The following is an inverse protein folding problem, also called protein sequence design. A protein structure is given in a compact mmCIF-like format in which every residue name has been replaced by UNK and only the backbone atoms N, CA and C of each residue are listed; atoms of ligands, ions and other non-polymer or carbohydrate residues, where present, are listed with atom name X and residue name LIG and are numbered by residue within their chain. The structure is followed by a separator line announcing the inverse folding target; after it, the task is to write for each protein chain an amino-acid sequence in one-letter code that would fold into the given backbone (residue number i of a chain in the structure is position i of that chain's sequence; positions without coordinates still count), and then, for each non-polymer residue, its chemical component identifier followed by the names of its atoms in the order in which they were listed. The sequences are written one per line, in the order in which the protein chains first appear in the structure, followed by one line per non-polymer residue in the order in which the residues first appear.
data_IF_173339956740
#
_entry.id   IF_173339956740
#
_cell.length_a   1.000
_cell.length_b   1.000
_cell.length_c   1.000
_cell.angle_alpha   90.00
_cell.angle_beta   90.00
_cell.angle_gamma   90.00
#
_symmetry.space_group_name_H-M   'P 1'
#
loop_
_entity.id
_entity.type
_entity.pdbx_description
1 polymer ?
#
# COMPACT_ATOMS: atom_id res chain seq x y z
N UNK A 1 -18.41 -1.33 -2.00
CA UNK A 1 -18.57 0.45 -1.70
C UNK A 1 -18.13 0.92 -0.09
N UNK A 2 -17.53 1.44 0.42
CA UNK A 2 -17.12 2.34 1.58
C UNK A 2 -17.01 3.42 1.30
N UNK A 3 -17.92 3.94 2.65
CA UNK A 3 -17.72 5.72 2.13
C UNK A 3 -17.16 6.30 3.99
N UNK A 4 -17.69 7.30 3.94
CA UNK A 4 -17.79 8.74 4.90
C UNK A 4 -19.14 9.41 4.73
N UNK A 5 -19.32 10.54 5.10
CA UNK A 5 -19.80 12.00 5.35
C UNK A 5 -19.39 12.59 4.03
N UNK A 6 -18.48 12.88 3.51
CA UNK A 6 -17.64 13.69 2.26
C UNK A 6 -17.85 12.34 1.11
N UNK A 7 -17.31 11.58 1.04
CA UNK A 7 -16.97 10.88 -0.07
C UNK A 7 -17.57 9.13 -0.19
N UNK A 8 -17.47 8.49 -0.80
CA UNK A 8 -17.60 7.01 -1.35
C UNK A 8 -16.57 6.73 -2.10
N UNK A 9 -16.48 5.81 -2.43
CA UNK A 9 -15.80 4.27 -3.16
C UNK A 9 -15.81 3.40 -3.41
N UNK A 10 -16.16 3.22 -4.33
CA UNK A 10 -16.17 1.78 -5.05
C UNK A 10 -15.82 1.05 -6.04
N UNK A 11 -15.43 -0.37 -6.23
CA UNK A 11 -15.12 -0.81 -7.08
C UNK A 11 -15.71 -0.74 -8.47
N UNK A 12 -15.02 -0.21 -9.86
CA UNK A 12 -15.37 0.19 -11.10
C UNK A 12 -16.07 -0.89 -11.72
N UNK A 13 -17.07 -1.45 -11.92
CA UNK A 13 -17.70 -2.84 -13.03
C UNK A 13 -16.76 -2.97 -14.07
N UNK A 14 -16.78 -4.00 -14.59
CA UNK A 14 -16.04 -4.49 -15.96
C UNK A 14 -16.48 -3.67 -16.63
N UNK A 15 -17.37 -3.40 -17.51
CA UNK A 15 -18.03 -2.24 -18.17
C UNK A 15 -17.60 -0.85 -18.08
N UNK A 16 -17.02 -0.62 -17.00
CA UNK A 16 -16.79 0.91 -16.25
C UNK A 16 -15.11 0.97 -16.56
N UNK A 17 -14.63 -0.11 -16.30
CA UNK A 17 -12.92 -0.15 -16.51
C UNK A 17 -12.82 -0.80 -18.33
N UNK A 18 -13.65 -1.25 -19.01
CA UNK A 18 -13.43 -0.94 -20.57
C UNK A 18 -13.63 0.56 -21.39
N UNK A 19 -14.80 0.76 -20.67
CA UNK A 19 -14.76 2.22 -21.32
C UNK A 19 -13.87 3.15 -20.76
N UNK A 20 -12.96 3.26 -19.52
CA UNK A 20 -11.98 3.98 -19.07
C UNK A 20 -11.05 3.78 -20.21
N UNK A 21 -10.57 2.36 -20.25
CA UNK A 21 -9.35 1.75 -21.07
C UNK A 21 -9.84 2.36 -22.46
N UNK A 22 -10.84 2.47 -23.24
CA UNK A 22 -10.77 2.64 -24.11
C UNK A 22 -10.69 4.32 -24.41
N UNK A 23 -10.94 4.82 -23.29
CA UNK A 23 -10.55 6.15 -23.26
C UNK A 23 -9.32 7.16 -22.86
N UNK A 24 -8.84 6.40 -22.32
CA UNK A 24 -7.24 6.56 -21.96
C UNK A 24 -6.73 6.53 -23.55
N UNK A 25 -5.62 7.82 -23.15
CA UNK A 25 -4.61 8.34 -24.24
C UNK A 25 -3.53 7.91 -23.83
N UNK A 26 -2.53 7.65 -22.80
CA UNK A 26 -1.39 7.41 -22.62
C UNK A 26 -1.40 5.93 -22.69
N UNK A 27 -0.54 5.77 -23.37
CA UNK A 27 -0.54 4.11 -23.64
C UNK A 27 0.38 3.60 -22.13
N UNK A 28 0.91 4.05 -21.37
CA UNK A 28 1.44 3.58 -19.73
C UNK A 28 0.51 3.44 -19.41
N UNK A 29 -0.21 4.20 -19.15
CA UNK A 29 -1.81 3.98 -18.32
C UNK A 29 -2.69 3.52 -18.36
N UNK A 30 -2.69 3.09 -19.99
CA UNK A 30 -3.80 2.41 -20.59
C UNK A 30 -3.55 0.68 -20.49
N UNK A 31 -2.29 0.73 -20.68
CA UNK A 31 -1.46 -1.00 -20.53
C UNK A 31 -1.78 -0.88 -18.99
N UNK A 32 -1.45 -0.19 -18.07
CA UNK A 32 -1.90 -0.59 -16.68
C UNK A 32 -2.93 -0.64 -16.28
N UNK A 33 -3.85 -0.10 -16.92
CA UNK A 33 -5.54 -0.55 -16.71
C UNK A 33 -5.60 -1.61 -17.49
N UNK A 34 -5.28 -1.62 -18.46
CA UNK A 34 -5.67 -3.01 -19.09
C UNK A 34 -5.02 -4.42 -18.11
N UNK A 35 -4.01 -4.67 -17.25
CA UNK A 35 -3.23 -5.48 -16.48
C UNK A 35 -4.35 -5.41 -15.64
N UNK A 36 -4.45 -4.39 -14.70
CA UNK A 36 -5.70 -4.64 -14.19
C UNK A 36 -7.16 -5.10 -14.55
N UNK A 37 -7.61 -4.95 -15.75
CA UNK A 37 -8.65 -5.70 -16.02
C UNK A 37 -8.68 -7.64 -15.87
N UNK A 38 -7.40 -7.82 -16.87
CA UNK A 38 -7.08 -8.82 -17.32
C UNK A 38 -7.08 -9.96 -15.69
N UNK A 39 -6.43 -9.02 -14.61
CA UNK A 39 -5.98 -9.14 -13.21
C UNK A 39 -7.43 -9.62 -12.76
N UNK A 40 -8.51 -9.20 -12.97
CA UNK A 40 -9.87 -9.23 -12.70
C UNK A 40 -10.89 -10.35 -12.85
N UNK A 41 -10.37 -10.40 -14.26
CA UNK A 41 -11.12 -10.98 -15.44
C UNK A 41 -10.45 -12.69 -15.05
N UNK A 42 -9.31 -12.77 -14.86
CA UNK A 42 -8.58 -13.98 -14.30
C UNK A 42 -9.31 -14.89 -12.91
N UNK A 43 -9.23 -13.36 -11.37
CA UNK A 43 -9.59 -13.52 -10.69
C UNK A 43 -11.35 -13.09 -10.79
N UNK A 44 -11.92 -13.64 -10.83
CA UNK A 44 -13.48 -13.08 -10.73
C UNK A 44 -14.14 -13.21 -9.43
N UNK A 45 -13.52 -13.78 -8.64
CA UNK A 45 -14.22 -14.04 -7.22
C UNK A 45 -13.50 -12.82 -6.32
N UNK A 46 -12.33 -12.15 -6.86
CA UNK A 46 -11.11 -11.09 -6.01
C UNK A 46 -11.83 -10.02 -6.94
N UNK A 47 -12.27 -9.83 -7.66
CA UNK A 47 -12.37 -8.30 -8.74
C UNK A 47 -12.13 -7.01 -8.03
N UNK A 48 -12.15 -6.97 -6.57
CA UNK A 48 -12.28 -5.55 -6.01
C UNK A 48 -10.60 -5.51 -5.54
N UNK A 49 -9.69 -6.74 -5.85
CA UNK A 49 -8.57 -6.31 -5.60
C UNK A 49 -7.74 -6.14 -6.83
N UNK A 50 -8.57 -6.48 -7.76
CA UNK A 50 -7.79 -5.99 -9.36
C UNK A 50 -8.72 -4.69 -10.39
N UNK A 51 -9.87 -4.67 -9.37
CA UNK A 51 -10.11 -3.13 -10.08
C UNK A 51 -9.59 -1.86 -9.67
N UNK A 52 -9.92 -0.91 -10.49
CA UNK A 52 -9.94 0.64 -10.61
C UNK A 52 -11.28 1.14 -9.34
N UNK A 53 -11.40 1.84 -7.92
CA UNK A 53 -11.91 2.45 -7.81
C UNK A 53 -12.51 3.31 -7.34
N UNK A 54 -13.31 3.77 -7.94
CA UNK A 54 -14.18 5.19 -8.05
C UNK A 54 -14.11 5.81 -6.92
N UNK A 55 -13.61 7.43 -6.75
CA UNK A 55 -13.95 8.04 -5.38
C UNK A 55 -14.40 9.18 -5.84
N UNK A 56 -15.65 8.94 -5.58
CA UNK A 56 -16.49 10.28 -5.54
C UNK A 56 -16.70 10.95 -4.29
N UNK A 57 -17.57 12.20 -4.44
CA UNK A 57 -18.08 13.34 -3.24
C UNK A 57 -19.32 12.34 -3.00
N UNK A 58 -20.48 12.72 -1.84
CA UNK A 58 -21.79 11.76 -1.49
C UNK A 58 -22.41 12.27 -2.65
N UNK A 59 -22.17 13.71 -2.99
CA UNK A 59 -23.35 14.49 -4.26
C UNK A 59 -23.11 13.85 -5.62
N UNK A 60 -22.13 12.61 -5.59
CA UNK A 60 -21.74 12.08 -6.81
C UNK A 60 -20.98 12.83 -7.65
N UNK A 61 -19.93 14.01 -7.50
CA UNK A 61 -19.20 14.33 -7.80
C UNK A 61 -17.56 13.58 -7.93
N UNK A 62 -17.22 13.09 -9.04
CA UNK A 62 -16.14 12.10 -9.42
C UNK A 62 -14.73 12.87 -8.79
N UNK A 63 -13.61 12.49 -7.63
CA UNK A 63 -12.63 13.15 -7.57
C UNK A 63 -11.31 12.66 -7.53
N UNK A 64 -11.22 11.48 -7.80
CA UNK A 64 -10.51 10.48 -8.08
C UNK A 64 -10.48 8.99 -8.10
N UNK A 65 -9.16 8.37 -7.88
CA UNK A 65 -9.12 6.88 -8.04
C UNK A 65 -8.55 6.30 -6.85
N UNK A 66 -8.44 4.98 -6.72
CA UNK A 66 -7.89 4.13 -5.86
C UNK A 66 -7.57 2.73 -6.27
N UNK A 67 -6.25 2.04 -6.33
CA UNK A 67 -6.57 0.88 -6.95
C UNK A 67 -5.79 -0.36 -5.66
N UNK A 68 -6.17 -1.40 -5.78
CA UNK A 68 -5.26 -2.52 -5.16
C UNK A 68 -4.50 -2.82 -6.31
N UNK A 69 -3.36 -3.33 -6.34
CA UNK A 69 -2.48 -3.99 -7.44
C UNK A 69 -2.56 -5.72 -7.00
N UNK A 70 -3.45 -6.14 -6.82
CA UNK A 70 -3.65 -7.36 -6.64
C UNK A 70 -3.45 -8.19 -5.25
N UNK A 71 -3.47 -9.18 -5.33
CA UNK A 71 -3.38 -10.24 -3.63
C UNK A 71 -2.63 -11.01 -3.91
N UNK A 72 -1.45 -11.23 -4.63
CA UNK A 72 -0.42 -12.65 -4.56
C UNK A 72 0.07 -12.91 -3.37
N UNK A 73 0.56 -11.30 -2.51
CA UNK A 73 1.22 -12.12 -1.40
C UNK A 73 0.55 -11.72 0.15
N UNK A 74 -0.79 -11.77 0.37
CA UNK A 74 -1.75 -11.24 1.18
C UNK A 74 -0.88 -9.54 1.98
N UNK A 75 -0.25 -8.86 1.27
CA UNK A 75 0.04 -7.37 1.34
C UNK A 75 -0.65 -6.95 0.28
N UNK A 76 -1.43 -6.26 0.03
CA UNK A 76 -2.12 -5.60 -1.23
C UNK A 76 -1.71 -4.33 -1.19
N UNK A 77 -0.52 -3.74 -2.43
CA UNK A 77 -0.43 -2.80 -2.50
C UNK A 77 -1.38 -2.03 -2.89
N UNK A 78 -1.31 -0.60 -2.39
CA UNK A 78 -2.77 0.52 -2.69
C UNK A 78 -1.65 1.90 -3.93
N UNK A 79 -2.60 2.18 -4.92
CA UNK A 79 -2.57 3.30 -5.84
C UNK A 79 -2.95 4.14 -5.33
N UNK A 80 -3.08 5.40 -5.33
CA UNK A 80 -4.60 6.09 -5.48
C UNK A 80 -4.19 7.82 -5.96
N UNK A 81 -4.98 8.56 -6.41
CA UNK A 81 -4.74 9.43 -7.25
C UNK A 81 -6.16 10.52 -7.06
N UNK A 82 -6.13 11.73 -6.86
CA UNK A 82 -7.00 13.05 -6.53
C UNK A 82 -7.05 14.20 -7.37
N UNK A 83 -7.85 14.33 -8.46
CA UNK A 83 -8.30 15.53 -9.42
C UNK A 83 -7.28 16.47 -8.60
N UNK A 84 -6.88 17.40 -9.70
CA UNK A 84 -5.58 18.56 -9.12
C UNK A 84 -6.64 19.78 -8.19
N UNK A 85 -8.36 20.08 -8.74
CA UNK A 85 -9.06 20.96 -8.17
C UNK A 85 -9.66 20.49 -7.03
N UNK A 86 -9.35 19.32 -6.26
CA UNK A 86 -10.01 18.33 -5.28
C UNK A 86 -8.69 18.39 -4.41
N UNK A 87 -7.29 18.52 -4.63
CA UNK A 87 -6.20 18.44 -3.64
C UNK A 87 -6.40 19.34 -2.16
N UNK A 88 -5.43 19.18 -1.71
CA UNK A 88 -5.53 19.84 -0.61
C UNK A 88 -6.71 20.04 0.80
N UNK A 89 -7.95 18.90 0.46
CA UNK A 89 -8.55 18.94 1.35
C UNK A 89 -9.22 17.72 1.86
N UNK A 90 -7.67 16.69 2.10
CA UNK A 90 -7.92 15.80 2.88
C UNK A 90 -8.55 14.73 2.29
N UNK A 91 -9.29 14.77 0.94
CA UNK A 91 -9.78 13.31 0.30
C UNK A 91 -9.06 12.41 0.05
N UNK A 92 -7.87 12.68 -0.16
CA UNK A 92 -6.91 11.04 -0.68
C UNK A 92 -6.58 11.08 0.93
N UNK A 93 -6.52 11.10 2.05
CA UNK A 93 -6.16 10.73 3.41
C UNK A 93 -7.10 9.97 3.87
N UNK A 94 -8.31 10.50 3.52
CA UNK A 94 -9.70 9.81 3.79
C UNK A 94 -9.99 8.77 2.90
N UNK A 95 -9.67 8.67 1.58
CA UNK A 95 -9.53 7.52 0.74
C UNK A 95 -9.12 6.49 1.54
N UNK A 96 -7.54 6.68 1.38
CA UNK A 96 -6.39 5.75 1.73
C UNK A 96 -6.62 5.33 3.17
N UNK A 97 -7.15 5.79 4.01
CA UNK A 97 -8.05 5.09 5.32
C UNK A 97 -9.05 4.45 5.22
N UNK A 98 -10.27 4.94 4.36
CA UNK A 98 -11.15 4.02 4.12
C UNK A 98 -10.67 2.32 3.50
N UNK A 99 -9.49 2.51 2.38
CA UNK A 99 -9.17 1.46 1.79
C UNK A 99 -8.11 0.85 2.74
N UNK A 100 -7.76 1.05 3.36
CA UNK A 100 -6.77 0.30 4.13
C UNK A 100 -7.85 -0.27 5.24
N UNK A 101 -9.05 0.26 5.79
CA UNK A 101 -10.06 -0.52 7.19
C UNK A 101 -10.59 -1.55 5.94
N UNK A 102 -10.95 -1.07 4.79
CA UNK A 102 -11.37 -2.15 4.15
C UNK A 102 -10.52 -3.67 4.02
N UNK A 103 -9.49 -3.48 3.45
CA UNK A 103 -8.35 -4.06 3.15
C UNK A 103 -8.09 -5.15 4.37
N UNK A 104 -8.26 -4.13 5.91
CA UNK A 104 -8.00 -5.50 7.33
C UNK A 104 -9.58 -5.62 7.45
N UNK A 105 -10.12 -5.41 6.93
CA UNK A 105 -12.03 -6.18 7.50
C UNK A 105 -11.27 -7.82 6.57
N UNK A 106 -10.34 -7.70 5.88
CA UNK A 106 -10.43 -9.19 5.25
C UNK A 106 -9.62 -9.80 6.16
N UNK A 107 -9.52 -11.33 6.56
CA UNK A 107 -9.14 -11.86 7.84
C UNK A 107 -7.37 -12.40 7.32
N UNK A 108 -7.36 -12.46 6.07
CA UNK A 108 -6.19 -12.95 5.63
C UNK A 108 -5.34 -12.07 5.01
N UNK A 109 -5.04 -10.72 5.27
CA UNK A 109 -4.53 -9.66 5.21
C UNK A 109 -3.75 -9.35 6.19
N UNK A 110 -2.48 -8.58 6.34
CA UNK A 110 -1.80 -8.95 7.57
C UNK A 110 -1.38 -7.55 7.17
N UNK A 111 -0.62 -6.78 6.43
CA UNK A 111 -0.23 -5.49 5.67
C UNK A 111 -0.74 -4.87 4.81
N UNK A 112 -1.08 -3.60 3.98
CA UNK A 112 -1.29 -3.08 3.23
C UNK A 112 -0.09 -2.08 2.92
N UNK A 113 0.32 -1.89 1.01
CA UNK A 113 1.87 -1.59 1.04
C UNK A 113 1.27 -0.16 -0.20
N UNK A 114 2.21 0.25 -0.72
CA UNK A 114 2.48 1.51 -0.85
C UNK A 114 3.87 1.93 -1.36
N UNK A 115 3.28 2.09 -2.57
CA UNK A 115 4.70 3.05 -3.46
C UNK A 115 4.40 4.69 -3.92
N UNK A 116 5.38 5.29 -4.01
CA UNK A 116 5.27 6.38 -3.93
C UNK A 116 6.38 6.90 -4.43
N UNK A 117 6.27 8.06 -5.97
CA UNK A 117 7.20 8.67 -6.48
C UNK A 117 8.23 9.81 -5.18
N UNK A 118 9.65 9.40 -5.03
CA UNK A 118 10.49 10.20 -4.42
C UNK A 118 10.23 11.83 -4.37
N UNK A 119 9.79 12.67 -5.21
CA UNK A 119 9.44 13.60 -5.14
C UNK A 119 8.21 13.76 -4.77
N UNK A 120 7.47 13.23 -4.76
CA UNK A 120 5.59 13.02 -4.51
C UNK A 120 5.65 12.92 -2.83
N UNK A 121 6.55 14.44 -2.22
CA UNK A 121 5.87 14.67 -0.60
C UNK A 121 4.53 14.62 0.01
N UNK A 122 3.33 14.94 -1.15
CA UNK A 122 2.25 14.83 -0.68
C UNK A 122 1.47 13.48 -0.19
N UNK A 123 1.73 12.57 -1.30
CA UNK A 123 1.70 11.42 -1.20
C UNK A 123 2.02 10.61 0.02
N UNK A 124 3.47 10.67 0.07
CA UNK A 124 4.41 10.41 1.53
C UNK A 124 3.81 11.09 2.87
N UNK A 125 3.02 12.15 2.99
CA UNK A 125 2.34 12.64 3.81
C UNK A 125 1.02 12.16 4.01
N UNK A 126 0.26 11.57 2.80
CA UNK A 126 -1.03 10.90 3.07
C UNK A 126 -0.87 9.76 3.98
N UNK A 127 0.17 8.90 3.23
CA UNK A 127 0.70 7.37 4.05
C UNK A 127 1.01 7.60 5.33
N UNK A 128 1.77 8.48 5.37
CA UNK A 128 2.03 8.80 7.24
C UNK A 128 0.78 9.43 7.94
N UNK A 129 0.17 10.36 7.39
CA UNK A 129 -1.15 10.16 8.08
C UNK A 129 -1.96 8.68 8.42
N UNK A 130 -2.19 7.91 7.74
CA UNK A 130 -2.84 6.68 7.31
C UNK A 130 -2.13 5.83 8.38
N UNK A 131 -0.89 6.35 8.59
CA UNK A 131 0.08 5.07 9.83
C UNK A 131 0.60 4.64 8.73
N UNK A 132 1.02 4.12 7.79
CA UNK A 132 1.89 3.80 7.11
C UNK A 132 3.16 4.36 6.92
N UNK A 133 4.24 3.58 7.20
CA UNK A 133 5.80 3.94 7.68
C UNK A 133 6.84 3.59 6.67
N UNK A 134 7.87 4.26 5.66
CA UNK A 134 8.64 4.06 5.18
C UNK A 134 9.09 2.18 5.10
N UNK A 135 9.41 1.39 4.68
CA UNK A 135 10.35 0.28 4.93
C UNK A 135 11.53 0.34 4.92
N UNK A 136 12.01 0.92 4.11
CA UNK A 136 13.53 1.18 3.86
C UNK A 136 14.06 0.57 2.36
N UNK A 137 12.50 0.10 1.38
CA UNK A 137 13.20 -0.41 0.18
C UNK A 137 12.87 0.40 -0.79
N UNK A 138 12.70 0.44 -2.21
CA UNK A 138 12.75 0.79 -2.73
C UNK A 138 12.14 0.18 -4.36
N UNK A 139 11.06 0.18 -4.75
CA UNK A 139 10.00 -0.56 -5.45
C UNK A 139 10.62 0.03 -7.10
N UNK A 140 9.72 -0.04 -7.94
CA UNK A 140 9.89 0.64 -9.14
C UNK A 140 9.29 1.51 -9.61
N UNK A 141 8.19 2.73 -8.43
CA UNK A 141 7.55 3.66 -8.48
C UNK A 141 8.60 4.52 -7.39
N UNK A 142 9.19 4.08 -6.53
CA UNK A 142 10.51 4.85 -5.22
C UNK A 142 9.85 4.27 -4.17
N UNK A 143 10.19 4.52 -2.72
CA UNK A 143 10.22 4.38 -1.62
C UNK A 143 8.38 3.62 -1.31
N UNK A 144 8.82 2.25 -0.51
CA UNK A 144 7.84 1.62 -0.29
C UNK A 144 7.61 2.02 1.03
N UNK A 145 6.00 2.03 1.26
CA UNK A 145 5.57 1.93 2.59
C UNK A 145 5.02 1.30 2.95
N UNK A 146 4.44 0.37 4.47
CA UNK A 146 3.68 -0.36 4.93
C UNK A 146 3.14 -0.25 6.46
N UNK A 147 1.89 -0.72 6.46
CA UNK A 147 1.09 -0.24 7.58
C UNK A 147 0.38 -2.10 7.77
N UNK A 148 0.92 -2.38 9.54
CA UNK A 148 0.18 -3.53 9.14
C UNK A 148 -1.03 -3.18 10.35
N UNK A 149 -2.11 -4.22 10.29
CA UNK A 149 -3.00 -4.96 10.89
C UNK A 149 -3.43 -4.53 12.16
N UNK A 150 -3.62 -4.11 13.01
CA UNK A 150 -3.32 -3.54 14.64
C UNK A 150 -2.89 -5.45 15.31
N UNK A 151 -3.61 -5.90 15.36
CA UNK A 151 -3.59 -7.33 15.68
C UNK A 151 -2.29 -7.69 15.90
N UNK A 152 -1.54 -7.29 14.37
CA UNK A 152 0.26 -8.06 14.07
C UNK A 152 1.17 -6.45 14.59
N UNK A 153 0.87 -5.94 15.14
CA UNK A 153 1.75 -4.84 15.36
C UNK A 153 2.41 -5.34 16.89
N UNK A 154 1.71 -6.32 17.82
CA UNK A 154 2.41 -6.58 18.90
C UNK A 154 3.33 -7.48 18.85
N UNK A 155 2.56 -8.92 18.11
CA UNK A 155 3.53 -9.99 17.21
C UNK A 155 4.75 -9.51 16.42
N UNK A 156 4.94 -8.42 16.01
CA UNK A 156 6.10 -7.13 15.26
C UNK A 156 6.89 -6.38 16.27
N UNK A 157 6.24 -6.11 17.56
CA UNK A 157 6.98 -5.40 18.35
C UNK A 157 7.96 -6.50 18.95
N UNK A 158 7.29 -7.96 19.70
CA UNK A 158 8.02 -9.02 19.61
C UNK A 158 9.11 -9.30 18.77
N UNK A 159 9.05 -9.56 17.70
CA UNK A 159 9.95 -10.18 16.87
C UNK A 159 11.09 -8.94 16.50
N UNK A 160 10.89 -8.09 16.45
CA UNK A 160 11.73 -7.01 16.31
C UNK A 160 12.86 -6.82 17.21
N UNK A 161 12.40 -6.64 18.66
CA UNK A 161 13.11 -6.78 19.98
C UNK A 161 13.55 -8.20 19.63
N UNK A 162 13.42 -9.24 19.41
CA UNK A 162 14.22 -10.69 19.62
C UNK A 162 15.08 -10.63 18.04
N UNK A 163 15.21 -9.88 17.38
CA UNK A 163 15.75 -9.73 16.26
C UNK A 163 16.88 -9.06 16.37
N UNK A 164 16.60 -7.39 17.22
CA UNK A 164 17.61 -6.38 17.67
C UNK A 164 18.40 -7.76 18.67
N UNK A 165 17.91 -8.03 20.01
CA UNK A 165 18.35 -9.08 20.91
C UNK A 165 19.26 -10.08 20.39
N UNK A 166 19.08 -10.50 19.33
CA UNK A 166 19.87 -12.00 18.76
C UNK A 166 21.01 -11.17 18.19
N UNK A 167 20.91 -9.96 17.31
CA UNK A 167 21.61 -9.22 16.67
C UNK A 167 22.93 -8.64 17.62
N UNK A 168 22.49 -8.31 18.70
CA UNK A 168 23.35 -7.64 19.40
C UNK A 168 24.16 -8.61 20.65
N UNK A 169 23.80 -10.27 20.71
CA UNK A 169 24.21 -11.13 21.22
C UNK A 169 25.42 -11.95 20.39
N UNK A 170 25.06 -11.75 18.53
CA UNK A 170 26.02 -12.53 17.78
C UNK A 170 27.22 -11.55 17.41
N UNK A 171 27.10 -10.42 17.62
CA UNK A 171 28.05 -9.14 17.77
C UNK A 171 28.95 -9.05 19.15
N UNK A 172 28.35 -9.13 20.12
CA UNK A 172 29.09 -9.47 21.45
C UNK A 172 29.64 -10.87 21.14
N UNK A 173 29.19 -12.07 20.62
CA UNK A 173 30.23 -13.56 20.88
C UNK A 173 31.58 -13.05 19.75
N UNK A 174 31.44 -12.36 18.47
CA UNK A 174 32.10 -11.97 17.27
C UNK A 174 33.41 -10.83 18.17
N UNK A 175 32.82 -10.26 19.06
CA UNK A 175 33.91 -9.38 19.89
C UNK A 175 34.47 -9.94 20.75
N UNK A 176 34.18 -11.28 21.56
CA UNK A 176 34.85 -12.35 22.44
C UNK A 176 35.65 -13.05 21.55
N UNK A 177 35.51 -13.60 20.14
CA UNK A 177 35.97 -14.32 19.44
C UNK A 177 37.01 -13.78 19.13
N UNK A 178 37.80 -12.25 18.29
CA UNK A 178 38.37 -11.77 17.99
C UNK A 178 39.45 -11.16 18.98
N UNK A 179 39.14 -11.17 20.33
CA UNK A 179 40.01 -10.97 21.59
C UNK A 179 40.43 -12.43 21.91
N UNK A 180 39.97 -13.59 21.92
CA UNK A 180 40.67 -14.54 22.14
C UNK A 180 41.80 -15.00 20.83
N UNK A 181 41.48 -14.72 19.68
CA UNK A 181 42.35 -14.62 18.61
C UNK A 181 43.41 -14.21 18.83
N UNK A 182 43.51 -12.91 19.70
CA UNK A 182 44.63 -11.60 19.60
C UNK A 182 45.70 -12.03 20.64
N UNK A 183 45.09 -13.20 21.76
CA UNK A 183 45.96 -13.63 22.91
C UNK A 183 46.84 -14.66 22.71
N UNK A 184 46.30 -15.28 21.42
CA UNK A 184 46.86 -16.92 21.17
C UNK A 184 48.25 -16.56 20.23
N UNK A 185 48.24 -15.43 19.80
CA UNK A 185 49.18 -15.06 19.10
C UNK A 185 50.62 -14.26 19.40
N UNK A 186 50.82 -14.80 20.27
CA UNK A 186 52.30 -14.01 21.33
C UNK A 186 52.80 -15.32 22.17
#
# INVERSE_FOLDING_TARGET
MIKTERIKIYPASREQMEKIIQAEKDDELKKAYGEMLEGGLTHPNQWDWYAMWMIEKTDGTHIGDLCFKGLEEKNPEIGYGVLDEFQGHGYATEAVSLAKKWAFDHPEIIAVEAETDPDNAASQKVLMKCGFVANGEIGEEGPRFIVYKEQNKLERKVKSREQKEAEELRLFELKQQKKKEKHKGH
#
